data_IF_692112177895
#
_entry.id   IF_692112177895
#
_cell.length_a   1.000
_cell.length_b   1.000
_cell.length_c   1.000
_cell.angle_alpha   90.00
_cell.angle_beta   90.00
_cell.angle_gamma   90.00
#
_symmetry.space_group_name_H-M   'P 1'
#
loop_
_entity.id
_entity.type
_entity.pdbx_description
1 polymer ?
#
# COMPACT_ATOMS: atom_id res chain seq x y z
N UNK A 1 0.59 51.62 4.69
CA UNK A 1 -0.33 50.85 4.28
C UNK A 1 0.09 49.73 4.29
N UNK A 2 0.63 48.81 4.75
CA UNK A 2 2.00 47.81 4.10
C UNK A 2 1.16 46.21 4.57
N UNK A 3 1.28 45.31 3.19
CA UNK A 3 0.61 44.10 3.08
C UNK A 3 0.65 43.23 4.59
N UNK A 4 -0.67 42.77 5.09
CA UNK A 4 -0.81 41.88 6.27
C UNK A 4 -0.07 40.82 5.25
N UNK A 5 0.66 40.14 5.36
CA UNK A 5 1.70 38.45 5.11
C UNK A 5 0.53 38.30 5.93
N UNK A 6 -0.62 36.99 5.31
CA UNK A 6 -1.60 36.55 5.88
C UNK A 6 -0.70 34.83 5.76
N UNK A 7 0.28 34.50 6.55
CA UNK A 7 1.02 33.41 6.10
C UNK A 7 0.87 33.07 7.67
N UNK A 8 -0.42 31.53 7.69
CA UNK A 8 -0.80 31.27 9.14
C UNK A 8 0.24 31.09 9.74
N UNK A 9 0.53 31.58 10.81
CA UNK A 9 1.63 31.40 11.67
C UNK A 9 1.71 29.56 12.29
N UNK A 10 0.24 28.71 12.39
CA UNK A 10 0.66 27.18 12.14
C UNK A 10 1.52 26.46 11.02
N UNK A 11 1.75 27.42 9.98
CA UNK A 11 2.60 26.60 8.82
C UNK A 11 3.74 27.46 9.13
N UNK A 12 4.26 28.20 10.20
CA UNK A 12 5.63 28.49 10.22
C UNK A 12 6.59 26.94 10.10
N UNK A 13 6.17 26.17 10.95
CA UNK A 13 7.13 24.86 11.41
C UNK A 13 7.13 24.12 10.78
N UNK A 14 6.02 24.00 9.52
CA UNK A 14 5.33 23.02 8.60
C UNK A 14 6.90 22.50 7.72
N UNK A 15 7.28 21.71 7.94
CA UNK A 15 8.74 21.00 7.33
C UNK A 15 7.73 20.78 5.77
N UNK A 16 8.18 20.73 4.36
CA UNK A 16 7.98 19.90 3.49
C UNK A 16 8.20 18.48 3.86
N UNK A 17 7.32 18.09 3.80
CA UNK A 17 7.22 15.92 3.68
C UNK A 17 7.99 15.75 2.17
N UNK A 18 9.07 15.91 2.23
CA UNK A 18 10.04 15.17 1.06
C UNK A 18 9.54 14.06 1.01
N UNK A 19 9.25 13.24 0.60
CA UNK A 19 8.94 12.00 -0.04
C UNK A 19 9.54 11.62 -1.22
N UNK A 20 10.39 10.50 -0.84
CA UNK A 20 11.36 9.74 -1.99
C UNK A 20 10.06 8.72 -3.07
N UNK A 21 9.19 8.95 -3.84
CA UNK A 21 8.31 7.93 -4.79
C UNK A 21 8.96 7.35 -5.63
N UNK A 22 10.44 7.11 -5.68
CA UNK A 22 11.04 5.84 -5.93
C UNK A 22 11.33 5.22 -5.03
N UNK A 23 11.72 5.16 -4.21
CA UNK A 23 11.41 4.03 -2.97
C UNK A 23 10.50 3.74 -2.89
N UNK A 24 9.55 5.01 -2.89
CA UNK A 24 7.68 4.27 -1.99
C UNK A 24 7.50 3.37 -3.16
N UNK A 25 7.41 3.32 -4.68
CA UNK A 25 7.44 2.67 -5.77
C UNK A 25 7.74 1.36 -5.93
N UNK A 26 9.31 1.06 -5.50
CA UNK A 26 9.99 0.06 -5.29
C UNK A 26 9.83 -0.94 -3.94
N UNK A 27 9.22 -0.07 -3.42
CA UNK A 27 8.93 -0.97 -1.93
C UNK A 27 7.33 -1.43 -2.66
N UNK A 28 6.54 -0.94 -3.06
CA UNK A 28 5.27 -1.45 -3.11
C UNK A 28 5.76 -2.72 -4.34
N UNK A 29 6.10 -2.60 -5.22
CA UNK A 29 6.75 -3.95 -6.27
C UNK A 29 7.43 -4.96 -5.42
N UNK A 30 8.56 -4.53 -4.59
CA UNK A 30 9.04 -5.88 -3.67
C UNK A 30 8.02 -6.54 -2.75
N UNK A 31 7.07 -5.47 -2.26
CA UNK A 31 6.26 -6.25 -1.32
C UNK A 31 5.08 -7.21 -2.25
N UNK A 32 4.56 -7.14 -3.54
CA UNK A 32 3.82 -7.66 -4.05
C UNK A 32 4.67 -9.01 -4.90
N UNK A 33 5.74 -8.65 -5.28
CA UNK A 33 7.20 -9.75 -5.48
C UNK A 33 7.41 -11.05 -4.04
N UNK A 34 7.40 -10.42 -3.25
CA UNK A 34 7.34 -11.64 -2.38
C UNK A 34 6.17 -11.74 -1.87
N UNK A 35 4.72 -11.38 -2.06
CA UNK A 35 3.71 -12.13 -2.00
C UNK A 35 3.81 -13.55 -3.10
N UNK A 36 3.56 -13.18 -4.14
CA UNK A 36 3.30 -13.47 -5.76
C UNK A 36 4.45 -14.39 -5.70
N UNK A 37 5.63 -14.03 -5.44
CA UNK A 37 7.04 -15.38 -5.82
C UNK A 37 7.29 -16.00 -4.53
N UNK A 38 7.31 -15.97 -3.48
CA UNK A 38 7.62 -16.53 -2.29
C UNK A 38 6.70 -16.83 -1.54
N UNK A 39 5.89 -16.11 -0.85
CA UNK A 39 5.02 -16.14 -0.04
C UNK A 39 3.63 -17.15 -0.39
N UNK A 40 3.11 -16.75 -1.51
CA UNK A 40 1.47 -17.80 -1.85
C UNK A 40 2.19 -18.89 -2.06
N UNK A 41 3.70 -19.63 -2.83
CA UNK A 41 3.88 -20.83 -3.35
C UNK A 41 4.43 -21.31 -2.18
N UNK A 42 4.62 -20.74 -0.88
CA UNK A 42 4.69 -21.38 0.19
C UNK A 42 3.78 -21.74 0.71
N UNK A 43 2.69 -20.58 1.50
CA UNK A 43 0.99 -21.28 1.82
C UNK A 43 0.56 -22.18 1.21
N UNK A 44 0.64 -22.05 -0.14
CA UNK A 44 -0.15 -23.31 -0.88
C UNK A 44 0.56 -24.72 -0.33
N UNK A 45 1.83 -25.06 -0.46
CA UNK A 45 2.56 -26.09 0.12
C UNK A 45 2.01 -26.31 1.58
N UNK A 46 2.10 -25.55 2.98
CA UNK A 46 1.61 -25.86 3.76
C UNK A 46 -0.14 -26.12 3.77
N UNK A 47 -0.56 -25.04 3.21
CA UNK A 47 -2.10 -25.51 3.02
C UNK A 47 -2.05 -27.19 2.41
N UNK A 48 -1.27 -27.49 1.48
CA UNK A 48 -1.93 -29.17 0.84
C UNK A 48 -1.10 -29.73 1.73
N UNK A 49 -0.12 -30.13 2.89
CA UNK A 49 0.33 -30.40 4.04
C UNK A 49 -0.48 -30.22 5.09
N UNK A 50 -1.07 -29.79 5.08
CA UNK A 50 -2.44 -29.81 6.15
C UNK A 50 -3.98 -30.35 5.84
N UNK A 51 -3.90 -30.59 4.59
CA UNK A 51 -5.49 -31.58 3.81
C UNK A 51 -5.07 -32.72 4.86
N UNK A 52 -5.89 -32.86 5.59
CA UNK A 52 -5.58 -34.51 5.94
C UNK A 52 -5.92 -35.63 4.99
N UNK A 53 -6.80 -35.15 3.70
CA UNK A 53 -6.49 -35.90 2.49
C UNK A 53 -7.75 -37.36 2.93
N UNK A 54 -8.34 -37.31 3.73
CA UNK A 54 -9.52 -38.56 4.15
C UNK A 54 -10.51 -37.80 5.05
N UNK A 55 -11.79 -38.22 4.45
CA UNK A 55 -13.19 -38.23 5.58
C UNK A 55 -12.45 -38.64 6.92
N UNK A 56 -13.60 -37.62 7.25
CA UNK A 56 -13.53 -37.47 8.81
C UNK A 56 -13.93 -39.53 9.39
N UNK A 57 -13.62 -40.14 10.20
CA UNK A 57 -13.50 -41.46 10.70
C UNK A 57 -14.90 -41.14 10.99
N UNK A 58 -15.30 -42.42 10.30
CA UNK A 58 -16.86 -43.00 10.81
C UNK A 58 -17.11 -42.88 11.86
N UNK A 59 -18.10 -42.86 12.57
CA UNK A 59 -18.25 -42.75 13.71
C UNK A 59 -18.70 -44.25 14.47
N UNK A 60 -18.01 -44.53 14.86
CA UNK A 60 -17.77 -45.71 15.45
C UNK A 60 -18.60 -45.13 16.91
N UNK A 61 -19.40 -45.95 17.11
CA UNK A 61 -20.06 -46.15 18.93
C UNK A 61 -18.68 -45.78 20.17
N UNK A 62 -18.52 -45.25 20.75
CA UNK A 62 -17.64 -45.46 21.75
C UNK A 62 -16.55 -44.53 21.81
N UNK A 63 -16.16 -44.03 20.66
CA UNK A 63 -14.25 -43.29 20.15
C UNK A 63 -14.97 -41.65 20.55
N UNK A 64 -15.41 -41.20 21.34
CA UNK A 64 -15.80 -39.57 21.23
C UNK A 64 -14.45 -38.88 21.22
N UNK A 65 -13.53 -39.10 21.34
CA UNK A 65 -12.28 -38.52 21.68
C UNK A 65 -11.86 -38.19 20.70
N UNK A 66 -11.83 -39.15 19.74
CA UNK A 66 -11.06 -39.03 18.17
C UNK A 66 -12.00 -38.13 16.97
N UNK A 67 -13.18 -38.45 17.43
CA UNK A 67 -13.71 -37.18 17.13
C UNK A 67 -13.92 -35.78 17.37
N UNK A 68 -13.44 -35.41 18.82
CA UNK A 68 -12.98 -34.52 19.32
C UNK A 68 -11.77 -34.12 19.00
N UNK A 69 -11.13 -34.82 18.44
CA UNK A 69 -9.41 -34.68 18.41
C UNK A 69 -9.37 -33.86 16.17
N UNK A 70 -10.78 -34.90 15.96
CA UNK A 70 -10.52 -34.78 14.42
C UNK A 70 -11.35 -33.32 14.33
N UNK A 71 -12.29 -32.57 14.56
CA UNK A 71 -13.00 -31.80 14.73
C UNK A 71 -12.22 -30.40 15.50
N UNK A 72 -11.47 -30.83 16.51
CA UNK A 72 -10.25 -29.49 16.79
C UNK A 72 -9.25 -29.30 15.66
N UNK A 73 -8.68 -30.00 15.57
CA UNK A 73 -7.94 -30.47 14.05
C UNK A 73 -8.20 -29.59 12.91
N UNK A 74 -9.38 -29.63 12.52
CA UNK A 74 -10.53 -29.22 11.56
C UNK A 74 -10.18 -27.48 11.76
N UNK A 75 -10.70 -27.26 13.23
CA UNK A 75 -10.68 -26.30 13.83
C UNK A 75 -9.39 -24.96 13.47
N UNK A 76 -8.66 -25.69 13.56
CA UNK A 76 -6.91 -25.17 14.18
C UNK A 76 -6.55 -24.99 12.81
N UNK A 77 -6.61 -25.43 12.07
CA UNK A 77 -6.40 -25.89 10.61
C UNK A 77 -7.01 -24.60 9.75
N UNK A 78 -8.53 -24.45 10.06
CA UNK A 78 -9.16 -23.62 9.23
C UNK A 78 -8.32 -22.20 9.44
N UNK A 79 -8.54 -21.61 10.92
CA UNK A 79 -7.74 -20.82 11.37
C UNK A 79 -6.65 -20.28 10.77
N UNK A 80 -5.59 -21.63 10.79
CA UNK A 80 -4.40 -21.23 10.28
C UNK A 80 -4.20 -21.31 8.64
N UNK A 81 -5.00 -21.81 8.25
CA UNK A 81 -5.57 -21.41 6.37
C UNK A 81 -5.87 -19.85 6.64
N UNK A 82 -6.86 -19.08 7.41
CA UNK A 82 -7.65 -18.41 7.71
C UNK A 82 -6.21 -16.86 7.63
N UNK A 83 -5.75 -17.10 8.30
CA UNK A 83 -4.30 -16.10 8.81
C UNK A 83 -3.03 -16.44 7.89
N UNK A 84 -2.95 -17.46 6.67
CA UNK A 84 -1.92 -17.27 5.53
C UNK A 84 -2.41 -16.66 4.80
N UNK A 85 -4.15 -16.83 4.37
CA UNK A 85 -4.91 -15.66 3.48
C UNK A 85 -4.50 -14.41 3.69
N UNK A 86 -4.69 -14.11 4.71
CA UNK A 86 -4.60 -13.09 5.53
C UNK A 86 -4.06 -11.90 5.72
N UNK A 87 -2.31 -12.59 5.97
CA UNK A 87 -1.41 -12.06 5.65
C UNK A 87 -0.87 -11.41 4.14
N UNK A 88 -1.15 -12.46 2.98
CA UNK A 88 -1.24 -12.51 2.21
C UNK A 88 -1.95 -10.78 1.33
N UNK A 89 -3.22 -10.90 1.71
CA UNK A 89 -4.30 -9.83 1.24
C UNK A 89 -3.55 -8.55 2.17
N UNK A 90 -3.35 -8.16 3.43
CA UNK A 90 -2.75 -7.28 3.84
C UNK A 90 -1.81 -6.99 3.33
N UNK A 91 -0.77 -7.73 2.53
CA UNK A 91 0.44 -7.21 2.17
C UNK A 91 0.11 -6.76 0.65
N UNK A 92 -0.91 -7.34 0.15
CA UNK A 92 -0.85 -6.90 -1.49
C UNK A 92 -1.77 -5.10 -1.09
N UNK A 93 -2.85 -5.38 0.41
CA UNK A 93 -3.02 -3.90 0.36
C UNK A 93 -2.42 -3.16 1.25
N UNK A 94 -0.78 -3.17 1.25
CA UNK A 94 -0.16 -2.12 1.73
C UNK A 94 0.78 -1.60 0.55
N UNK A 95 1.09 -2.77 -1.10
CA UNK A 95 1.42 -2.26 -1.78
C UNK A 95 0.42 -1.54 -2.25
N UNK A 96 -0.66 -2.04 -2.37
CA UNK A 96 -1.90 -1.08 -2.79
C UNK A 96 -1.87 0.63 -2.31
N UNK A 97 -1.29 0.77 -1.49
CA UNK A 97 -1.46 1.92 -0.41
C UNK A 97 -0.30 2.79 -0.79
N UNK A 98 0.93 2.26 -0.70
CA UNK A 98 2.18 2.78 -0.91
C UNK A 98 2.20 3.49 -2.41
N UNK A 99 1.45 2.52 -3.60
CA UNK A 99 1.40 3.09 -4.65
C UNK A 99 0.21 4.10 -5.06
N UNK A 100 -0.35 4.29 -4.31
CA UNK A 100 -1.53 5.37 -4.18
C UNK A 100 -1.14 6.33 -3.83
N UNK A 101 -0.02 6.38 -2.47
CA UNK A 101 0.13 7.49 -2.17
C UNK A 101 1.38 8.19 -2.99
N UNK A 102 2.28 7.31 -3.99
CA UNK A 102 2.98 7.96 -4.77
C UNK A 102 2.59 8.20 -5.82
N UNK A 103 1.67 7.69 -6.46
CA UNK A 103 0.70 8.32 -7.28
C UNK A 103 -0.09 9.81 -7.14
N UNK A 104 -0.44 9.77 -5.82
CA UNK A 104 -0.92 11.14 -5.47
C UNK A 104 0.22 12.43 -5.35
N UNK A 105 1.36 12.01 -5.02
CA UNK A 105 2.52 12.94 -4.90
C UNK A 105 2.86 12.92 -6.20
N UNK A 106 3.03 12.58 -7.32
CA UNK A 106 3.58 12.92 -8.89
C UNK A 106 2.41 13.49 -9.19
N UNK A 107 0.95 13.80 -9.23
CA UNK A 107 -0.41 14.32 -9.59
C UNK A 107 -0.08 15.64 -8.72
N UNK A 108 0.42 15.84 -7.70
CA UNK A 108 0.91 17.23 -7.12
C UNK A 108 1.91 17.93 -7.85
N UNK A 109 2.89 17.21 -7.78
CA UNK A 109 3.93 17.67 -8.35
C UNK A 109 4.27 18.07 -9.64
N UNK A 110 3.35 17.34 -10.55
CA UNK A 110 3.00 17.47 -11.80
C UNK A 110 2.33 19.13 -11.90
N UNK A 111 1.20 19.28 -11.08
CA UNK A 111 0.33 20.31 -11.23
C UNK A 111 1.70 21.38 -10.78
N UNK A 112 2.18 21.50 -9.56
CA UNK A 112 3.16 22.43 -9.36
C UNK A 112 3.57 22.87 -10.27
N UNK A 113 4.29 21.80 -11.32
CA UNK A 113 5.37 22.32 -12.10
C UNK A 113 4.65 23.10 -13.13
N UNK A 114 3.67 22.47 -13.21
CA UNK A 114 2.69 23.13 -14.85
C UNK A 114 2.48 24.45 -14.03
N UNK A 115 1.99 24.71 -13.22
CA UNK A 115 1.71 26.35 -12.55
C UNK A 115 2.93 27.20 -12.69
N UNK A 116 4.38 26.87 -12.01
CA UNK A 116 5.32 27.28 -12.00
C UNK A 116 5.87 27.50 -13.72
N UNK A 117 5.62 26.86 -14.51
CA UNK A 117 5.76 27.13 -16.09
C UNK A 117 5.03 28.41 -16.45
N UNK A 118 3.76 28.41 -16.03
CA UNK A 118 2.68 29.42 -16.22
C UNK A 118 3.27 30.52 -15.52
N UNK A 119 3.90 30.69 -14.45
CA UNK A 119 4.16 31.64 -14.05
C UNK A 119 5.17 32.37 -14.39
N UNK A 120 6.12 31.45 -15.34
CA UNK A 120 7.48 32.09 -15.71
C UNK A 120 7.19 32.36 -17.14
N UNK A 121 6.45 31.95 -18.02
CA UNK A 121 5.95 32.54 -18.85
C UNK A 121 5.15 34.06 -18.92
N UNK A 122 4.33 33.91 -17.65
CA UNK A 122 3.52 35.23 -17.64
C UNK A 122 4.63 36.23 -17.46
N UNK A 123 5.52 36.06 -16.87
CA UNK A 123 6.71 37.05 -15.64
C UNK A 123 7.58 37.17 -17.31
N UNK A 124 7.59 36.03 -17.92
CA UNK A 124 8.65 36.26 -19.31
C UNK A 124 7.83 37.20 -20.71
N UNK A 125 6.17 37.23 -20.62
CA UNK A 125 5.79 38.47 -21.38
C UNK A 125 5.83 39.57 -20.78
N UNK A 126 5.59 39.72 -19.61
CA UNK A 126 5.47 40.93 -18.79
C UNK A 126 6.62 41.71 -19.03
N UNK A 127 8.01 41.16 -19.43
CA UNK A 127 9.22 41.88 -19.20
C UNK A 127 9.54 42.10 -20.41
N UNK A 128 8.70 41.82 -21.67
CA UNK A 128 9.05 41.85 -23.12
C UNK A 128 8.24 43.20 -23.19
N UNK A 129 6.67 42.91 -22.92
CA UNK A 129 5.96 44.20 -22.68
C UNK A 129 6.36 45.65 -22.21
N UNK A 130 7.44 45.58 -21.14
CA UNK A 130 8.19 46.50 -20.34
C UNK A 130 9.12 47.16 -21.37
N UNK A 131 9.94 46.56 -22.18
CA UNK A 131 10.82 46.62 -22.98
C UNK A 131 10.38 47.73 -24.39
N UNK A 132 9.11 47.72 -24.82
CA UNK A 132 8.52 48.48 -25.55
C UNK A 132 8.09 49.55 -25.40
N UNK A 133 8.47 50.21 -24.36
CA UNK A 133 7.82 51.83 -24.11
C UNK A 133 8.94 52.70 -23.72
N UNK A 134 10.28 51.73 -23.54
CA UNK A 134 11.62 53.07 -23.26
C UNK A 134 12.02 53.16 -24.54
#
# INVERSE_FOLDING_TARGET
>A
MVPHDDTSGWLADYRPVEVDLSTLAQFATALREEVDLNFRPHAARLIDALDPGADPFESRDGFFELMAAWNQYGFCRDRAIQLLVAYANATEQLATAADLVAQRYRDTDALAAAQLSDIEKAFATATRSGTTDA
#
